data_IF_737528168574
#
_entry.id   IF_737528168574
#
_cell.length_a   1.000
_cell.length_b   1.000
_cell.length_c   1.000
_cell.angle_alpha   90.00
_cell.angle_beta   90.00
_cell.angle_gamma   90.00
#
_symmetry.space_group_name_H-M   'P 1'
#
loop_
_entity.id
_entity.type
_entity.pdbx_description
1 polymer ?
#
# COMPACT_ATOMS: atom_id res chain seq x y z
N UNK A 1 -64.24 -14.41 -29.28
CA UNK A 1 -63.55 -13.32 -30.34
C UNK A 1 -62.66 -12.35 -29.49
N UNK A 2 -61.26 -12.91 -30.11
CA UNK A 2 -59.75 -12.73 -29.19
C UNK A 2 -59.64 -11.05 -29.14
N UNK A 3 -59.77 -10.34 -27.80
CA UNK A 3 -58.69 -9.20 -28.38
C UNK A 3 -57.78 -9.19 -26.95
N UNK A 4 -56.54 -9.71 -26.71
CA UNK A 4 -55.40 -9.16 -26.18
C UNK A 4 -54.85 -8.46 -26.54
N UNK A 5 -54.86 -6.96 -26.52
CA UNK A 5 -53.69 -6.00 -26.54
C UNK A 5 -52.65 -6.16 -25.36
N UNK A 6 -52.00 -6.38 -25.07
CA UNK A 6 -50.34 -6.87 -24.44
C UNK A 6 -50.03 -5.86 -25.39
N UNK A 7 -49.17 -4.62 -24.76
CA UNK A 7 -48.78 -4.26 -25.23
C UNK A 7 -47.06 -4.26 -24.54
N UNK A 8 -46.89 -5.69 -25.27
CA UNK A 8 -45.28 -6.19 -24.81
C UNK A 8 -44.51 -4.94 -24.99
N UNK A 9 -43.83 -3.96 -23.90
CA UNK A 9 -42.88 -3.43 -23.28
C UNK A 9 -41.65 -4.25 -24.13
N UNK A 10 -41.12 -3.72 -25.04
CA UNK A 10 -40.22 -4.42 -25.97
C UNK A 10 -38.50 -4.14 -25.19
N UNK A 11 -38.54 -5.20 -24.33
CA UNK A 11 -37.23 -5.06 -23.31
C UNK A 11 -36.16 -5.11 -24.08
N UNK A 12 -35.97 -5.22 -25.28
CA UNK A 12 -34.76 -5.32 -25.90
C UNK A 12 -33.76 -3.82 -26.07
N UNK A 13 -32.22 -3.91 -25.59
CA UNK A 13 -31.87 -2.44 -26.20
C UNK A 13 -31.81 -1.65 -24.47
N UNK A 14 -32.22 -1.85 -23.43
CA UNK A 14 -31.03 -0.85 -22.63
C UNK A 14 -30.10 -1.81 -22.33
N UNK A 15 -29.11 -0.69 -23.15
CA UNK A 15 -27.29 -1.16 -22.97
C UNK A 15 -27.01 -1.11 -20.98
N UNK A 16 -26.27 -2.20 -21.21
CA UNK A 16 -25.50 -2.43 -19.74
C UNK A 16 -25.04 -1.49 -18.94
N UNK A 17 -24.19 0.01 -19.63
CA UNK A 17 -24.00 1.05 -19.56
C UNK A 17 -24.66 1.85 -18.60
N UNK A 18 -25.94 1.93 -19.08
CA UNK A 18 -27.12 2.71 -18.89
C UNK A 18 -28.15 2.29 -17.76
N UNK A 19 -28.32 0.90 -17.41
CA UNK A 19 -28.33 0.10 -16.39
C UNK A 19 -27.30 0.68 -15.08
N UNK A 20 -26.12 0.62 -15.30
CA UNK A 20 -25.06 0.50 -14.11
C UNK A 20 -24.74 1.87 -13.93
N UNK A 21 -25.37 3.45 -14.22
CA UNK A 21 -24.72 5.02 -14.59
C UNK A 21 -23.35 4.57 -14.69
N UNK A 22 -22.86 3.79 -15.34
CA UNK A 22 -21.39 3.76 -15.46
C UNK A 22 -20.55 4.88 -16.30
N UNK A 23 -19.38 5.32 -15.24
CA UNK A 23 -19.04 6.40 -15.87
C UNK A 23 -17.86 6.08 -16.56
N UNK A 24 -17.39 6.61 -17.46
CA UNK A 24 -16.23 6.59 -18.48
C UNK A 24 -15.07 7.04 -17.91
N UNK A 25 -13.74 6.42 -17.80
CA UNK A 25 -12.61 7.08 -17.55
C UNK A 25 -12.30 8.57 -17.44
N UNK A 26 -11.85 9.51 -16.95
CA UNK A 26 -11.78 10.76 -16.70
C UNK A 26 -10.65 11.22 -18.07
N UNK A 27 -10.43 12.11 -19.02
CA UNK A 27 -9.63 12.79 -20.78
C UNK A 27 -8.18 12.20 -19.74
N UNK A 28 -7.20 11.70 -20.40
CA UNK A 28 -5.96 11.22 -20.45
C UNK A 28 -5.27 12.71 -20.60
N UNK A 29 -4.44 13.04 -19.80
CA UNK A 29 -3.41 14.17 -19.32
C UNK A 29 -2.45 13.88 -20.29
N UNK A 30 -2.39 14.37 -21.55
CA UNK A 30 -1.23 14.25 -21.87
C UNK A 30 -0.05 14.98 -21.85
N UNK A 31 -0.30 16.14 -21.70
CA UNK A 31 0.47 17.05 -21.13
C UNK A 31 1.63 16.88 -19.54
N UNK A 32 1.26 16.15 -18.92
CA UNK A 32 1.02 16.28 -17.02
C UNK A 32 2.85 15.47 -17.49
N UNK A 33 3.28 14.90 -16.58
CA UNK A 33 4.51 14.26 -16.05
C UNK A 33 5.21 13.50 -17.38
N UNK A 34 6.13 13.65 -17.96
CA UNK A 34 6.82 12.89 -19.03
C UNK A 34 7.38 11.54 -18.79
N UNK A 35 7.54 11.79 -16.94
CA UNK A 35 7.99 10.70 -16.62
C UNK A 35 7.77 8.80 -16.47
N UNK A 36 6.29 9.10 -15.94
CA UNK A 36 5.35 8.39 -16.04
C UNK A 36 4.66 8.68 -17.35
N UNK A 37 4.12 8.85 -17.98
CA UNK A 37 3.48 9.32 -19.46
C UNK A 37 3.15 7.76 -20.01
N UNK A 38 4.10 7.21 -20.16
CA UNK A 38 3.81 5.54 -20.84
C UNK A 38 2.77 5.00 -19.21
N UNK A 39 3.00 4.78 -18.26
CA UNK A 39 2.64 4.06 -17.19
C UNK A 39 0.98 4.56 -16.82
N UNK A 40 0.97 6.00 -17.22
CA UNK A 40 -0.55 6.93 -16.67
C UNK A 40 -1.30 6.34 -18.09
N UNK A 41 -0.87 6.06 -19.55
CA UNK A 41 -1.70 5.24 -20.54
C UNK A 41 -1.87 4.44 -20.20
N UNK A 42 -1.23 3.39 -19.94
CA UNK A 42 -1.36 2.16 -19.88
C UNK A 42 -2.44 1.77 -18.66
N UNK A 43 -2.38 2.50 -17.79
CA UNK A 43 -3.08 2.09 -16.79
C UNK A 43 -4.65 3.14 -17.32
N UNK A 44 -4.77 4.45 -17.93
CA UNK A 44 -5.79 4.85 -18.55
C UNK A 44 -6.61 4.01 -19.94
N UNK A 45 -5.98 3.32 -20.66
CA UNK A 45 -6.45 2.40 -21.83
C UNK A 45 -6.99 0.77 -20.72
N UNK A 46 -6.37 0.57 -20.05
CA UNK A 46 -6.79 -0.71 -19.17
C UNK A 46 -8.29 -0.54 -18.89
N UNK A 47 -8.35 0.62 -18.10
CA UNK A 47 -9.65 1.72 -17.76
C UNK A 47 -10.64 1.54 -19.00
N UNK A 48 -10.18 2.26 -19.77
CA UNK A 48 -10.85 2.29 -20.94
C UNK A 48 -11.60 0.90 -20.96
N UNK A 49 -10.72 0.11 -21.88
CA UNK A 49 -11.12 -1.33 -21.61
C UNK A 49 -12.28 -2.32 -20.51
N UNK A 50 -11.81 -2.54 -19.74
CA UNK A 50 -12.99 -2.62 -18.96
C UNK A 50 -14.06 -1.56 -18.71
N UNK A 51 -14.23 -0.40 -19.04
CA UNK A 51 -15.39 0.56 -19.24
C UNK A 51 -15.95 -0.15 -20.76
N UNK A 52 -15.56 -0.41 -21.50
CA UNK A 52 -16.15 -0.69 -23.38
C UNK A 52 -16.55 -2.10 -23.27
N UNK A 53 -16.03 -2.79 -22.21
CA UNK A 53 -16.26 -4.65 -22.32
C UNK A 53 -17.71 -4.50 -21.24
N UNK A 54 -17.81 -3.76 -20.06
CA UNK A 54 -18.95 -3.20 -18.59
C UNK A 54 -20.03 -2.50 -19.55
N UNK A 55 -19.56 -1.72 -20.74
CA UNK A 55 -20.95 -0.81 -21.41
C UNK A 55 -21.22 -1.78 -22.40
N UNK A 56 -20.87 -3.10 -22.67
CA UNK A 56 -21.33 -4.22 -23.79
C UNK A 56 -20.90 -3.81 -25.24
N UNK A 57 -19.88 -2.51 -25.35
CA UNK A 57 -19.41 -1.77 -26.59
C UNK A 57 -18.71 -2.89 -27.57
N UNK A 58 -19.12 -3.71 -28.30
CA UNK A 58 -18.93 -4.40 -29.30
C UNK A 58 -18.22 -4.01 -30.80
N UNK A 59 -18.93 -3.03 -31.28
CA UNK A 59 -18.79 -2.49 -32.74
C UNK A 59 -17.30 -1.74 -32.84
N UNK A 60 -16.37 -2.46 -33.72
CA UNK A 60 -15.21 -1.44 -33.73
C UNK A 60 -15.17 -0.45 -33.45
N UNK A 61 -16.08 0.20 -34.69
CA UNK A 61 -15.93 1.94 -35.65
C UNK A 61 -16.94 2.45 -34.03
N UNK A 62 -17.80 1.66 -33.61
CA UNK A 62 -18.09 2.84 -31.86
C UNK A 62 -16.73 2.63 -31.05
N UNK A 63 -16.39 1.81 -30.90
CA UNK A 63 -15.09 1.41 -29.66
C UNK A 63 -14.11 2.35 -30.19
N UNK A 64 -13.50 2.25 -31.40
CA UNK A 64 -12.77 3.64 -32.08
C UNK A 64 -13.12 4.92 -32.06
N UNK A 65 -14.41 5.25 -31.75
CA UNK A 65 -14.83 6.48 -32.14
C UNK A 65 -14.81 7.01 -30.30
N UNK A 66 -15.18 6.13 -29.80
CA UNK A 66 -15.22 6.01 -27.88
C UNK A 66 -13.60 6.10 -27.23
N UNK A 67 -12.60 5.46 -28.34
CA UNK A 67 -11.78 5.82 -27.76
C UNK A 67 -10.94 7.26 -27.72
N UNK A 68 -11.10 7.60 -28.98
CA UNK A 68 -10.69 9.26 -29.42
C UNK A 68 -11.55 10.71 -28.80
N UNK A 69 -13.07 10.00 -28.70
CA UNK A 69 -13.56 11.04 -27.78
C UNK A 69 -13.73 11.00 -26.50
N UNK A 70 -13.63 9.70 -25.51
CA UNK A 70 -13.44 9.75 -24.15
C UNK A 70 -11.54 10.18 -23.72
N UNK A 71 -11.02 9.69 -24.42
CA UNK A 71 -9.32 10.22 -23.97
C UNK A 71 -8.99 11.72 -24.28
N UNK A 72 -10.05 12.44 -24.58
CA UNK A 72 -10.25 13.60 -24.99
C UNK A 72 -9.26 14.38 -25.97
N UNK A 73 -9.52 16.05 -25.75
CA UNK A 73 -8.59 16.66 -27.10
C UNK A 73 -7.66 16.52 -27.13
N UNK A 74 -6.57 16.47 -25.99
CA UNK A 74 -5.09 16.05 -26.43
C UNK A 74 -4.88 15.20 -26.89
N UNK A 75 -5.41 14.03 -26.18
CA UNK A 75 -4.84 13.19 -27.05
C UNK A 75 -5.60 12.65 -29.10
N UNK A 76 -6.67 13.25 -29.32
CA UNK A 76 -7.74 13.26 -30.59
C UNK A 76 -6.34 14.41 -31.32
N UNK A 77 -6.29 15.66 -30.73
CA UNK A 77 -5.08 16.46 -31.55
C UNK A 77 -3.61 16.00 -31.94
N UNK A 78 -3.02 14.40 -31.17
CA UNK A 78 -2.45 14.03 -31.43
C UNK A 78 -2.33 12.89 -32.66
N UNK A 79 -3.16 12.13 -32.36
CA UNK A 79 -3.62 11.28 -32.91
C UNK A 79 -4.11 11.86 -34.39
N UNK A 80 -4.32 13.08 -34.97
CA UNK A 80 -4.27 13.87 -35.63
C UNK A 80 -3.05 14.08 -36.94
N UNK A 81 -1.80 13.94 -35.54
CA UNK A 81 -0.65 14.16 -36.28
C UNK A 81 0.38 12.63 -36.70
N UNK A 82 -0.47 11.25 -36.37
CA UNK A 82 -0.06 10.28 -37.07
C UNK A 82 -0.32 10.01 -37.85
N UNK A 83 0.61 8.99 -38.44
CA UNK A 83 0.05 8.19 -40.48
C UNK A 83 0.30 7.01 -39.55
N UNK A 84 -0.74 6.14 -41.07
CA UNK A 84 -0.87 4.95 -40.72
C UNK A 84 -2.22 4.59 -39.78
N UNK A 85 -3.30 5.59 -39.26
CA UNK A 85 -3.96 5.32 -38.01
C UNK A 85 -5.02 4.26 -38.04
N UNK A 86 -5.10 3.61 -39.53
CA UNK A 86 -6.02 2.32 -39.89
C UNK A 86 -7.53 3.29 -39.55
N UNK A 87 -8.68 2.91 -39.76
CA UNK A 87 -9.61 2.95 -39.79
C UNK A 87 -10.61 1.73 -38.47
N UNK A 88 -9.85 0.81 -37.84
CA UNK A 88 -10.19 0.21 -37.18
C UNK A 88 -9.47 0.37 -35.70
N UNK A 89 -10.45 0.08 -34.40
CA UNK A 89 -9.49 0.33 -32.99
C UNK A 89 -8.22 -0.03 -32.75
N UNK A 90 -8.37 -1.51 -33.58
CA UNK A 90 -6.58 -1.93 -32.89
C UNK A 90 -5.63 -0.77 -33.68
N UNK A 91 -6.16 -0.95 -34.76
CA UNK A 91 -4.87 -0.20 -35.28
C UNK A 91 -4.75 1.23 -34.70
N UNK A 92 -5.68 1.74 -34.75
CA UNK A 92 -5.82 3.44 -33.69
C UNK A 92 -4.88 3.12 -32.63
N UNK A 93 -5.56 2.18 -31.17
CA UNK A 93 -5.12 1.84 -30.53
C UNK A 93 -3.71 1.92 -30.41
N UNK A 94 -3.24 0.95 -30.98
CA UNK A 94 -1.40 0.54 -31.60
C UNK A 94 -0.85 1.86 -32.01
N UNK A 95 -1.13 2.64 -32.41
CA UNK A 95 -0.65 4.03 -33.13
C UNK A 95 -0.53 4.96 -31.75
N UNK A 96 -1.40 4.90 -30.94
CA UNK A 96 -1.47 5.95 -29.77
C UNK A 96 -0.10 5.08 -28.53
N UNK A 97 -0.16 3.72 -28.36
CA UNK A 97 0.71 3.32 -28.07
C UNK A 97 1.85 3.43 -28.16
N UNK A 98 2.24 3.24 -29.52
CA UNK A 98 3.66 3.69 -30.23
C UNK A 98 4.10 4.89 -30.22
N UNK A 99 3.07 6.55 -30.15
CA UNK A 99 3.33 7.52 -29.56
C UNK A 99 3.16 7.67 -28.22
N UNK A 100 2.83 7.23 -27.48
CA UNK A 100 2.79 7.42 -25.64
C UNK A 100 3.50 6.80 -25.29
N UNK A 101 4.03 5.40 -25.69
CA UNK A 101 5.61 4.87 -25.30
C UNK A 101 6.67 6.17 -25.33
N UNK A 102 7.11 6.09 -25.02
CA UNK A 102 8.49 6.60 -24.19
C UNK A 102 9.48 5.65 -24.99
N UNK A 103 10.68 6.06 -24.63
CA UNK A 103 11.58 5.15 -24.82
C UNK A 103 11.63 4.25 -23.11
N UNK A 104 11.68 3.56 -22.80
CA UNK A 104 11.32 2.73 -21.40
C UNK A 104 13.06 2.76 -21.15
N UNK A 105 13.16 3.87 -20.16
CA UNK A 105 14.01 3.64 -19.34
C UNK A 105 14.00 3.12 -17.83
N UNK A 106 14.35 1.76 -18.73
CA UNK A 106 14.22 0.70 -17.49
C UNK A 106 15.25 1.01 -16.54
N UNK A 107 16.39 1.71 -16.46
CA UNK A 107 17.44 2.32 -15.50
C UNK A 107 16.56 3.62 -14.52
N UNK A 108 15.77 4.37 -15.29
CA UNK A 108 15.18 5.03 -14.56
C UNK A 108 14.07 4.60 -13.39
N UNK A 109 13.25 3.66 -14.16
CA UNK A 109 12.34 2.52 -13.14
C UNK A 109 12.53 2.18 -12.07
N UNK A 110 14.00 1.57 -12.45
CA UNK A 110 15.02 0.73 -11.33
C UNK A 110 15.29 1.85 -10.28
N UNK A 111 15.60 3.13 -10.75
CA UNK A 111 16.03 4.41 -9.65
C UNK A 111 14.71 4.55 -8.83
N UNK A 112 13.42 4.90 -9.56
CA UNK A 112 12.46 5.23 -8.47
C UNK A 112 11.96 4.21 -8.11
N UNK A 113 11.97 2.74 -7.88
CA UNK A 113 11.76 1.68 -6.97
C UNK A 113 12.47 1.44 -6.14
N UNK A 114 14.30 1.64 -6.61
CA UNK A 114 15.08 1.77 -5.30
C UNK A 114 14.82 2.91 -4.36
N UNK A 115 14.69 3.95 -4.71
CA UNK A 115 14.11 4.99 -4.20
C UNK A 115 13.16 4.89 -3.06
N UNK A 116 12.20 4.04 -3.35
CA UNK A 116 10.85 3.73 -2.54
C UNK A 116 11.17 3.46 -1.65
N UNK A 117 10.58 4.38 -0.23
CA UNK A 117 10.06 4.09 1.33
C UNK A 117 9.08 3.74 1.72
N UNK A 118 8.34 2.76 2.49
CA UNK A 118 7.34 2.85 3.27
C UNK A 118 6.68 4.20 4.31
N UNK A 119 5.70 5.13 3.52
CA UNK A 119 5.42 6.63 4.38
C UNK A 119 4.91 6.16 5.62
N UNK A 120 5.15 7.17 6.28
CA UNK A 120 4.59 7.27 8.02
C UNK A 120 2.60 6.68 7.98
N UNK A 121 2.80 5.76 8.82
CA UNK A 121 1.19 5.43 8.62
C UNK A 121 0.25 4.58 7.67
N UNK A 122 1.66 4.03 6.54
CA UNK A 122 1.20 3.21 5.50
C UNK A 122 1.20 1.61 6.27
N UNK A 123 0.17 1.29 5.26
CA UNK A 123 -0.17 0.11 5.82
C UNK A 123 0.58 -1.20 4.78
N UNK A 124 1.13 -2.36 5.47
CA UNK A 124 1.53 -3.01 5.04
C UNK A 124 1.39 -3.44 3.66
N UNK A 125 0.60 -3.79 3.71
CA UNK A 125 -0.70 -4.30 2.42
C UNK A 125 -0.31 -3.16 1.19
N UNK A 126 -0.38 -1.54 1.92
CA UNK A 126 -0.67 -0.60 0.98
C UNK A 126 0.64 -0.39 0.33
N UNK A 127 1.72 -0.74 1.27
CA UNK A 127 3.30 -0.88 0.61
C UNK A 127 4.11 -1.54 -0.25
N UNK A 128 3.38 -3.05 -0.14
CA UNK A 128 3.37 -3.67 -1.25
C UNK A 128 2.72 -3.88 -2.26
N UNK A 129 1.59 -3.16 -2.16
CA UNK A 129 1.29 -3.15 -3.19
C UNK A 129 1.76 -1.83 -4.27
N UNK A 130 2.09 -0.77 -3.55
CA UNK A 130 3.08 0.44 -4.36
C UNK A 130 4.53 -0.57 -4.86
N UNK A 131 5.66 -1.32 -4.13
CA UNK A 131 5.93 -1.81 -4.70
C UNK A 131 5.98 -2.78 -5.70
N UNK A 132 5.37 -3.65 -5.94
CA UNK A 132 4.97 -4.62 -7.15
C UNK A 132 4.36 -3.65 -8.12
N UNK A 133 3.59 -2.42 -7.97
CA UNK A 133 3.13 -1.84 -9.24
C UNK A 133 4.64 -1.33 -9.96
N UNK A 134 5.41 -0.91 -8.73
CA UNK A 134 6.62 -0.27 -9.39
C UNK A 134 8.07 -1.16 -10.49
N UNK A 135 7.56 -2.12 -9.49
CA UNK A 135 8.43 -3.62 -10.10
C UNK A 135 8.12 -4.29 -11.30
N UNK A 136 6.70 -3.38 -12.12
CA UNK A 136 6.00 -4.05 -13.25
C UNK A 136 7.30 -3.73 -14.27
N UNK A 137 7.16 -2.22 -14.18
CA UNK A 137 8.24 -1.58 -15.39
C UNK A 137 9.58 -1.57 -15.64
N UNK A 138 10.02 -2.03 -14.17
CA UNK A 138 11.53 -2.54 -14.59
C UNK A 138 12.55 -3.51 -14.83
N UNK A 139 11.23 -4.31 -15.79
CA UNK A 139 12.03 -5.45 -16.32
C UNK A 139 13.30 -6.30 -15.46
N UNK A 140 12.84 -6.71 -14.32
CA UNK A 140 13.19 -7.80 -13.06
C UNK A 140 13.23 -9.37 -13.93
N UNK A 141 14.03 -10.11 -13.96
CA UNK A 141 14.05 -11.35 -13.95
C UNK A 141 12.70 -12.00 -12.94
N UNK A 142 13.14 -11.74 -11.72
CA UNK A 142 12.20 -11.91 -10.72
C UNK A 142 12.05 -10.80 -10.33
N UNK A 143 10.13 -9.98 -10.38
CA UNK A 143 9.70 -8.77 -9.45
C UNK A 143 9.53 -9.67 -8.41
N UNK A 144 9.30 -10.19 -7.65
CA UNK A 144 9.26 -10.60 -6.61
C UNK A 144 10.23 -10.64 -5.29
N UNK A 145 11.50 -11.05 -6.10
CA UNK A 145 12.82 -11.10 -5.89
C UNK A 145 13.31 -9.75 -5.30
N UNK A 146 13.10 -9.15 -6.32
CA UNK A 146 13.28 -7.63 -6.30
C UNK A 146 12.45 -6.79 -5.50
N UNK A 147 11.52 -7.03 -5.22
CA UNK A 147 10.22 -6.43 -4.24
C UNK A 147 10.46 -6.37 -2.41
N UNK A 148 10.92 -8.30 -2.82
CA UNK A 148 10.86 -8.95 -1.39
C UNK A 148 12.60 -8.02 -0.80
N UNK A 149 13.55 -8.03 -1.87
CA UNK A 149 15.15 -7.28 -1.29
C UNK A 149 14.69 -5.84 -1.09
N UNK A 150 13.81 -5.47 -1.67
CA UNK A 150 13.80 -3.79 -1.57
C UNK A 150 12.86 -3.28 -0.07
N UNK A 151 11.80 -4.61 0.00
CA UNK A 151 11.22 -4.19 1.30
C UNK A 151 12.18 -4.06 2.46
N UNK A 152 13.00 -4.92 2.27
CA UNK A 152 14.18 -5.52 3.71
C UNK A 152 14.66 -4.36 3.71
N UNK A 153 15.28 -3.74 2.22
CA UNK A 153 16.61 -2.40 2.39
C UNK A 153 15.59 -1.31 2.55
N UNK A 154 14.37 -1.23 2.33
CA UNK A 154 13.54 0.35 2.90
C UNK A 154 12.97 0.01 4.29
N UNK A 155 12.92 -0.94 4.74
CA UNK A 155 12.32 -1.42 6.07
C UNK A 155 13.35 -0.06 7.35
N UNK A 156 12.24 0.79 7.82
CA UNK A 156 12.71 1.52 8.85
C UNK A 156 12.86 1.00 10.09
N UNK A 157 12.40 0.05 10.20
CA UNK A 157 12.50 -0.79 11.88
C UNK A 157 13.79 -1.20 11.86
N UNK A 158 14.87 -0.92 12.50
CA UNK A 158 16.27 -1.56 12.54
C UNK A 158 15.71 -2.88 13.22
N UNK A 159 14.89 -3.06 14.27
CA UNK A 159 14.51 -4.77 15.06
C UNK A 159 13.98 -5.53 13.92
N UNK A 160 13.20 -4.62 13.41
CA UNK A 160 12.57 -5.77 12.15
C UNK A 160 13.06 -6.31 11.37
N UNK A 161 14.10 -5.15 10.76
CA UNK A 161 14.84 -5.44 9.77
C UNK A 161 15.85 -6.54 9.85
N UNK A 162 16.47 -6.30 11.07
CA UNK A 162 17.21 -7.65 11.57
C UNK A 162 16.34 -9.15 11.60
N UNK A 163 15.33 -9.04 12.09
CA UNK A 163 14.49 -10.21 11.93
C UNK A 163 14.45 -10.98 10.83
N UNK A 164 13.91 -10.18 9.69
CA UNK A 164 14.13 -10.48 8.21
C UNK A 164 15.29 -10.94 7.74
N UNK A 165 16.20 -10.33 8.31
CA UNK A 165 17.94 -10.77 7.38
C UNK A 165 18.14 -12.23 7.99
N UNK A 166 17.71 -12.74 9.17
CA UNK A 166 17.64 -13.92 9.85
C UNK A 166 16.95 -14.94 9.13
N UNK A 167 16.17 -14.84 8.39
CA UNK A 167 15.39 -15.73 7.98
C UNK A 167 16.03 -16.27 6.74
N UNK A 168 16.84 -17.37 6.33
CA UNK A 168 17.91 -18.04 5.87
C UNK A 168 17.18 -17.93 4.47
N UNK A 169 15.76 -18.44 4.62
CA UNK A 169 15.21 -18.74 3.17
C UNK A 169 13.91 -17.75 3.38
N UNK A 170 13.69 -16.50 3.62
CA UNK A 170 12.92 -15.33 3.40
C UNK A 170 12.15 -15.40 2.08
N UNK A 171 11.15 -15.97 1.42
CA UNK A 171 10.25 -15.93 0.64
C UNK A 171 9.38 -14.37 0.57
N UNK A 172 8.87 -14.30 -0.15
CA UNK A 172 7.85 -13.33 -0.54
C UNK A 172 6.77 -13.64 -0.15
N UNK A 173 6.29 -15.06 0.27
CA UNK A 173 5.09 -15.11 1.16
C UNK A 173 5.29 -14.70 2.09
N UNK A 174 6.78 -15.66 2.95
CA UNK A 174 7.17 -15.28 4.55
C UNK A 174 7.22 -14.01 4.71
N UNK A 175 8.09 -13.17 3.92
CA UNK A 175 8.37 -11.85 4.44
C UNK A 175 6.89 -11.26 4.93
N UNK A 176 5.91 -11.29 3.82
CA UNK A 176 4.42 -11.17 3.65
C UNK A 176 3.36 -11.41 5.35
N UNK A 177 3.93 -12.61 4.97
CA UNK A 177 3.44 -13.29 6.45
C UNK A 177 3.92 -12.63 8.04
N UNK A 178 5.16 -12.77 7.83
CA UNK A 178 6.05 -11.75 8.69
C UNK A 178 5.60 -10.30 9.31
N UNK A 179 5.72 -9.60 8.28
CA UNK A 179 5.17 -8.22 7.97
C UNK A 179 3.86 -8.37 8.87
N UNK A 180 2.62 -8.44 8.10
CA UNK A 180 1.28 -8.50 8.81
C UNK A 180 1.34 -9.03 10.35
N UNK A 181 1.93 -10.17 10.48
CA UNK A 181 1.74 -10.30 11.32
C UNK A 181 2.56 -9.39 12.92
N UNK A 182 3.39 -8.71 12.28
CA UNK A 182 3.88 -7.86 13.08
C UNK A 182 3.22 -6.67 13.15
N UNK A 183 2.48 -5.93 11.90
CA UNK A 183 1.61 -4.75 11.82
C UNK A 183 0.22 -5.24 13.00
N UNK A 184 -0.17 -6.62 12.95
CA UNK A 184 -1.41 -6.81 13.91
C UNK A 184 -1.13 -6.58 15.42
N UNK A 185 0.31 -6.94 15.62
CA UNK A 185 0.79 -6.96 17.04
C UNK A 185 0.97 -5.99 17.46
N UNK A 186 1.24 -4.71 16.60
CA UNK A 186 1.65 -3.27 17.22
C UNK A 186 0.40 -2.56 16.77
N UNK A 187 -1.08 -2.88 16.06
CA UNK A 187 -1.88 -2.11 16.60
C UNK A 187 -2.06 -1.58 17.92
N UNK A 188 -2.24 -0.63 18.74
CA UNK A 188 -2.57 -0.33 19.70
C UNK A 188 -4.00 -1.16 20.56
N UNK A 189 -3.64 -1.59 21.53
CA UNK A 189 -4.05 -2.63 22.62
C UNK A 189 -5.15 -1.64 23.01
N UNK A 190 -6.16 -1.19 22.24
CA UNK A 190 -7.47 -0.88 22.89
C UNK A 190 -8.54 -1.69 23.22
N UNK A 191 -7.98 -2.79 22.70
CA UNK A 191 -8.53 -4.03 22.88
C UNK A 191 -8.36 -5.56 24.11
N UNK A 192 -6.99 -5.05 24.26
CA UNK A 192 -6.60 -5.91 25.21
C UNK A 192 -6.26 -5.45 26.68
N UNK A 193 -6.47 -4.42 27.24
CA UNK A 193 -6.78 -3.65 28.62
C UNK A 193 -7.95 -3.44 28.95
N UNK A 194 -8.83 -4.43 28.33
CA UNK A 194 -10.61 -4.80 29.08
C UNK A 194 -10.58 -4.83 30.47
N UNK A 195 -9.36 -5.57 31.46
CA UNK A 195 -10.00 -6.23 32.64
C UNK A 195 -8.91 -6.13 33.56
N UNK A 196 -8.02 -5.15 33.64
CA UNK A 196 -7.49 -5.27 35.46
C UNK A 196 -7.05 -3.30 35.89
N UNK A 197 -8.14 -3.06 36.51
CA UNK A 197 -8.45 -1.86 37.40
C UNK A 197 -9.27 -2.52 38.78
N UNK A 198 -9.64 -3.64 38.68
CA UNK A 198 -9.94 -3.54 40.02
C UNK A 198 -8.51 -3.53 40.65
N UNK A 199 -8.47 -2.57 41.77
CA UNK A 199 -7.32 -2.82 43.14
C UNK A 199 -7.58 -3.94 44.06
N UNK A 200 -7.11 -4.86 44.04
CA UNK A 200 -7.02 -5.74 44.77
C UNK A 200 -6.40 -5.25 46.02
N UNK A 201 -6.97 -4.36 47.07
CA UNK A 201 -6.36 -3.91 48.10
C UNK A 201 -6.45 -5.73 49.17
N UNK A 202 -5.37 -6.48 49.10
CA UNK A 202 -5.14 -7.30 49.96
C UNK A 202 -5.03 -6.47 51.58
N UNK A 203 -6.14 -7.03 52.47
CA UNK A 203 -6.21 -6.40 53.33
C UNK A 203 -4.98 -7.38 54.20
N UNK A 204 -4.08 -6.63 54.99
CA UNK A 204 -3.45 -7.47 55.91
C UNK A 204 -4.05 -7.74 57.36
N UNK A 205 -4.77 -8.73 57.50
CA UNK A 205 -4.63 -9.51 59.18
C UNK A 205 -3.58 -8.71 59.91
N UNK A 206 -3.95 -8.47 60.76
CA UNK A 206 -3.05 -8.07 62.27
C UNK A 206 -3.64 -9.47 63.12
N UNK A 207 -3.23 -10.57 63.56
CA UNK A 207 -3.23 -11.39 64.62
C UNK A 207 -2.18 -10.86 66.06
N UNK A 208 -2.77 -10.77 66.91
CA UNK A 208 -2.09 -10.16 68.23
C UNK A 208 -2.02 -11.13 69.26
N UNK A 209 -0.70 -11.53 69.29
CA UNK A 209 -0.43 -12.62 70.57
C UNK A 209 0.51 -13.56 70.44
N UNK A 210 1.75 -13.52 70.79
CA UNK A 210 2.11 -13.79 72.13
C UNK A 210 3.95 -13.59 71.66
N UNK A 211 4.11 -13.09 73.30
CA UNK A 211 5.49 -12.44 73.27
C UNK A 211 6.63 -13.72 73.94
N UNK A 212 7.52 -13.40 73.62
CA UNK A 212 8.67 -14.46 73.64
C UNK A 212 10.21 -13.77 73.05
N UNK A 213 11.11 -13.20 73.76
CA UNK A 213 12.03 -12.18 74.02
C UNK A 213 13.08 -12.78 72.88
N UNK A 214 13.41 -12.07 71.90
CA UNK A 214 15.20 -12.12 71.77
C UNK A 214 15.32 -10.90 71.16
N UNK A 215 16.25 -10.40 72.00
CA UNK A 215 17.19 -9.31 71.77
C UNK A 215 18.43 -9.17 70.22
N UNK A 216 18.17 -8.05 69.59
CA UNK A 216 19.24 -7.41 69.14
C UNK A 216 18.62 -6.47 67.71
N UNK A 217 19.62 -5.40 68.08
CA UNK A 217 20.35 -4.59 66.74
C UNK A 217 19.04 -3.58 66.38
N UNK A 218 19.03 -1.97 66.91
CA UNK A 218 18.61 -0.89 66.16
C UNK A 218 18.79 -0.93 65.36
N UNK A 219 18.15 -0.66 63.60
CA UNK A 219 18.22 -0.22 62.54
C UNK A 219 18.16 1.60 62.40
N UNK A 220 18.88 2.14 62.62
CA UNK A 220 18.82 4.08 62.23
C UNK A 220 18.53 3.71 61.08
N UNK A 221 17.43 4.84 60.99
CA UNK A 221 16.65 4.83 59.78
C UNK A 221 17.96 5.82 58.38
N UNK A 222 17.90 5.22 57.28
CA UNK A 222 18.76 5.43 56.35
C UNK A 222 18.26 7.17 55.67
N UNK A 223 19.14 7.84 55.89
CA UNK A 223 18.75 9.26 55.65
C UNK A 223 19.71 9.44 54.57
N UNK A 224 19.52 9.80 53.08
CA UNK A 224 20.06 9.46 51.30
C UNK A 224 21.26 11.11 51.96
N UNK A 225 22.46 10.86 51.55
CA UNK A 225 23.56 11.91 51.93
C UNK A 225 23.49 12.28 50.26
N UNK A 226 23.49 13.81 50.18
CA UNK A 226 24.02 13.84 48.74
C UNK A 226 24.86 13.74 48.16
N UNK A 227 25.02 13.28 47.14
CA UNK A 227 26.14 13.19 46.35
C UNK A 227 27.09 14.54 45.54
N UNK A 228 28.18 13.98 45.87
CA UNK A 228 29.49 14.94 45.12
C UNK A 228 29.46 15.04 44.18
N UNK A 229 30.20 15.22 43.40
CA UNK A 229 29.92 16.10 41.52
C UNK A 229 30.89 15.75 41.09
N UNK A 230 32.10 15.05 41.85
CA UNK A 230 33.23 14.18 41.08
C UNK A 230 33.24 12.68 42.00
N UNK A 231 32.22 11.87 42.19
CA UNK A 231 32.36 10.83 42.53
C UNK A 231 31.81 9.74 41.48
N UNK A 232 32.45 9.24 41.15
CA UNK A 232 31.77 7.85 39.81
C UNK A 232 30.86 6.82 40.62
N UNK A 233 29.78 6.64 40.14
CA UNK A 233 28.64 6.11 40.27
C UNK A 233 28.38 4.52 40.23
N UNK A 234 29.63 4.25 39.59
CA UNK A 234 29.52 2.76 39.39
C UNK A 234 30.75 1.67 40.30
N UNK A 235 32.21 2.39 40.99
CA UNK A 235 32.78 2.18 41.81
C UNK A 235 32.94 3.05 42.91
N UNK A 236 32.58 4.49 43.53
CA UNK A 236 32.41 4.98 44.38
C UNK A 236 34.03 5.75 44.43
N UNK A 237 35.20 5.94 43.60
CA UNK A 237 36.16 6.74 43.66
C UNK A 237 35.80 8.32 42.58
N UNK A 238 36.91 8.98 43.62
CA UNK A 238 36.55 10.23 43.05
C UNK A 238 37.19 10.81 41.91
N UNK A 239 37.10 11.77 41.20
CA UNK A 239 37.74 12.18 40.00
C UNK A 239 38.42 13.27 40.17
N UNK A 240 39.40 14.22 39.84
CA UNK A 240 40.40 14.71 40.02
C UNK A 240 40.13 15.70 39.10
#
# INVERSE_FOLDING_TARGET
MLNPNEEEVNTEEISMATILDLKPPPPFDAEGDNSSLAQRWKEWRERFNMYTVAANIKDDAQKRAMLLYVAGPSVHKIFKTLQDTGTDFKTTLEKLDEYFQPQKNVIYERYVFKQTHPTPGESVDSYITRLRTLAETCEFESAENETRDQFVMACSSHGFRTKLLRETDLTWAKLITISRAKELAEKPASNISGHNKSRNNVNRVKDEGNDEAKDKVRHAKYVPKPHKQNQCRNCGNEFK
#
